data_IF_592283736808
#
_entry.id   IF_592283736808
#
_cell.length_a   1.000
_cell.length_b   1.000
_cell.length_c   1.000
_cell.angle_alpha   90.00
_cell.angle_beta   90.00
_cell.angle_gamma   90.00
#
_symmetry.space_group_name_H-M   'P 1'
#
loop_
_entity.id
_entity.type
_entity.pdbx_description
1 polymer ?
#
# COMPACT_ATOMS: atom_id res chain seq x y z
N UNK A 1 7.43 -27.36 21.91
CA UNK A 1 6.40 -27.03 20.30
C UNK A 1 5.55 -25.96 20.30
N UNK A 2 4.85 -25.69 21.10
CA UNK A 2 3.66 -24.81 21.19
C UNK A 2 3.88 -23.58 21.11
N UNK A 3 4.57 -22.99 22.21
CA UNK A 3 6.06 -21.87 22.12
C UNK A 3 6.11 -21.18 20.71
N UNK A 4 6.45 -21.62 19.80
CA UNK A 4 7.40 -21.85 18.90
C UNK A 4 6.38 -21.56 17.67
N UNK A 5 5.22 -22.39 18.02
CA UNK A 5 3.67 -21.96 16.64
C UNK A 5 3.55 -20.70 17.27
N UNK A 6 3.05 -20.19 18.52
CA UNK A 6 3.17 -19.10 18.42
C UNK A 6 3.63 -17.73 18.13
N UNK A 7 5.08 -17.94 18.66
CA UNK A 7 6.09 -17.04 18.58
C UNK A 7 6.26 -16.41 16.72
N UNK A 8 6.12 -17.54 16.31
CA UNK A 8 6.42 -17.51 14.57
C UNK A 8 5.36 -16.87 14.16
N UNK A 9 3.95 -17.62 14.45
CA UNK A 9 2.77 -16.76 13.67
C UNK A 9 2.94 -15.31 14.48
N UNK A 10 2.93 -14.84 15.60
CA UNK A 10 3.15 -13.47 16.10
C UNK A 10 3.87 -12.55 15.07
N UNK A 11 5.37 -12.96 15.21
CA UNK A 11 6.10 -12.32 14.48
C UNK A 11 5.85 -11.80 12.97
N UNK A 12 4.78 -13.00 12.36
CA UNK A 12 4.16 -13.17 10.83
C UNK A 12 3.23 -12.10 11.00
N UNK A 13 2.54 -12.10 11.96
CA UNK A 13 1.38 -10.98 12.20
C UNK A 13 2.22 -9.48 12.65
N UNK A 14 2.66 -9.06 13.27
CA UNK A 14 3.65 -8.22 13.42
C UNK A 14 4.60 -7.70 11.89
N UNK A 15 4.80 -8.75 11.51
CA UNK A 15 5.30 -7.91 10.05
C UNK A 15 4.22 -7.53 9.16
N UNK A 16 2.86 -8.14 9.14
CA UNK A 16 1.53 -8.42 8.37
C UNK A 16 1.27 -6.34 8.54
N UNK A 17 1.18 -6.63 9.83
CA UNK A 17 0.80 -5.01 10.37
C UNK A 17 1.14 -4.03 10.60
N UNK A 18 2.57 -4.27 10.16
CA UNK A 18 3.64 -3.05 10.10
C UNK A 18 3.45 -2.66 8.77
N UNK A 19 3.17 -3.72 7.73
CA UNK A 19 3.34 -3.43 6.31
C UNK A 19 1.68 -2.64 6.32
N UNK A 20 0.53 -3.17 6.58
CA UNK A 20 -0.54 -2.52 6.23
C UNK A 20 -0.51 -1.08 6.66
N UNK A 21 0.09 -1.24 8.12
CA UNK A 21 -0.05 0.30 8.91
C UNK A 21 1.12 1.29 7.99
N UNK A 22 2.12 1.39 7.82
CA UNK A 22 2.92 1.98 6.53
C UNK A 22 2.08 2.40 5.28
N UNK A 23 1.44 1.29 4.49
CA UNK A 23 0.43 1.40 3.87
C UNK A 23 -0.79 2.80 4.04
N UNK A 24 -1.18 2.17 4.54
CA UNK A 24 -2.76 3.21 5.49
C UNK A 24 -1.67 4.98 5.67
N UNK A 25 -0.49 4.27 6.15
CA UNK A 25 -0.24 6.03 6.82
C UNK A 25 0.35 7.02 5.49
N UNK A 26 0.87 5.93 4.19
CA UNK A 26 1.14 6.72 2.77
C UNK A 26 0.06 7.15 2.33
N UNK A 27 -1.24 6.35 2.11
CA UNK A 27 -2.20 6.90 1.47
C UNK A 27 -2.49 7.99 2.23
N UNK A 28 -3.37 7.69 3.52
CA UNK A 28 -3.86 8.95 4.69
C UNK A 28 -2.83 10.25 4.56
N UNK A 29 -1.45 10.39 4.10
CA UNK A 29 -0.51 11.25 4.32
C UNK A 29 -0.53 11.79 2.79
N UNK A 30 -0.90 11.16 2.03
CA UNK A 30 -1.28 11.81 0.35
C UNK A 30 -2.47 12.12 0.11
N UNK A 31 -3.48 11.78 1.08
CA UNK A 31 -4.76 12.58 0.87
C UNK A 31 -4.76 14.03 1.21
N UNK A 32 -3.77 14.55 2.65
CA UNK A 32 -3.75 15.30 3.14
C UNK A 32 -2.94 16.11 2.06
N UNK A 33 -2.06 16.10 1.31
CA UNK A 33 -1.09 16.61 0.86
C UNK A 33 -1.48 16.45 -0.98
N UNK A 34 -2.57 15.95 -0.96
CA UNK A 34 -3.55 15.96 -2.45
C UNK A 34 -3.74 18.23 -3.03
N UNK A 35 -4.33 18.60 -2.34
CA UNK A 35 -4.04 19.52 -2.45
C UNK A 35 -3.32 20.64 -2.81
N UNK A 36 -1.91 20.28 -2.25
CA UNK A 36 -0.87 21.19 -2.75
C UNK A 36 -0.24 20.50 -3.46
N UNK A 37 -0.41 18.93 -3.78
CA UNK A 37 0.41 18.37 -5.08
C UNK A 37 -0.18 18.64 -6.63
N UNK A 38 -2.05 19.10 -5.96
CA UNK A 38 -2.43 19.73 -7.04
C UNK A 38 -2.28 21.27 -8.06
N UNK A 39 -1.95 22.06 -6.75
CA UNK A 39 -1.73 23.20 -7.10
C UNK A 39 -0.06 23.63 -7.80
N UNK A 40 0.71 22.70 -6.95
CA UNK A 40 1.43 22.22 -7.36
C UNK A 40 1.60 21.93 -9.29
N UNK A 41 1.21 21.09 -9.18
CA UNK A 41 0.71 20.32 -11.08
C UNK A 41 0.58 21.51 -11.75
N UNK A 42 -0.67 22.46 -11.54
CA UNK A 42 -0.91 23.29 -12.39
C UNK A 42 0.24 24.46 -12.75
N UNK A 43 0.98 24.77 -11.49
CA UNK A 43 2.53 25.56 -11.66
C UNK A 43 3.10 24.85 -12.66
N UNK A 44 3.31 23.58 -12.51
CA UNK A 44 4.36 22.42 -13.88
C UNK A 44 3.83 22.89 -14.98
N UNK A 45 2.39 22.54 -15.10
CA UNK A 45 1.69 22.87 -16.63
C UNK A 45 2.20 24.18 -17.02
N UNK A 46 2.48 24.97 -16.41
CA UNK A 46 3.06 26.11 -16.55
C UNK A 46 4.79 26.87 -17.72
N UNK A 47 5.19 24.88 -16.64
CA UNK A 47 6.73 25.40 -16.39
C UNK A 47 7.63 25.37 -18.01
N UNK A 48 8.03 26.92 -18.50
CA UNK A 48 8.74 26.70 -19.49
C UNK A 48 9.74 25.86 -19.87
N UNK A 49 10.36 24.96 -21.29
CA UNK A 49 11.06 24.43 -21.47
C UNK A 49 12.68 24.83 -21.25
N UNK A 50 13.41 24.23 -20.46
CA UNK A 50 14.86 24.72 -20.41
C UNK A 50 15.66 24.90 -21.43
N UNK A 51 16.26 26.10 -21.70
CA UNK A 51 16.79 26.19 -23.04
C UNK A 51 18.16 25.03 -23.18
N UNK A 52 18.39 24.97 -21.95
CA UNK A 52 19.38 23.26 -21.53
C UNK A 52 18.99 22.12 -21.97
N UNK A 53 18.06 22.30 -22.00
CA UNK A 53 17.22 21.10 -22.58
C UNK A 53 17.34 20.41 -23.93
N UNK A 54 17.22 21.57 -24.61
CA UNK A 54 17.50 21.91 -26.35
C UNK A 54 18.74 21.55 -26.66
N UNK A 55 19.83 21.68 -25.72
CA UNK A 55 21.39 21.03 -26.28
C UNK A 55 21.56 19.59 -25.88
N UNK A 56 20.51 19.09 -25.14
CA UNK A 56 21.12 17.65 -25.22
C UNK A 56 20.24 16.61 -25.62
N UNK A 57 19.02 17.58 -26.13
CA UNK A 57 17.88 16.70 -26.52
C UNK A 57 17.04 17.18 -28.33
N UNK A 58 17.40 15.92 -29.21
CA UNK A 58 16.68 16.47 -30.17
C UNK A 58 15.67 17.51 -30.17
N UNK A 59 14.72 18.49 -30.75
CA UNK A 59 13.27 19.22 -30.49
C UNK A 59 12.66 18.08 -31.15
N UNK A 60 12.50 17.39 -32.01
CA UNK A 60 11.30 16.35 -32.19
C UNK A 60 11.07 15.36 -31.75
N UNK A 61 11.73 15.20 -30.41
CA UNK A 61 11.69 14.32 -29.67
C UNK A 61 10.94 15.03 -28.33
N UNK A 62 10.88 16.78 -28.25
CA UNK A 62 10.72 17.60 -26.99
C UNK A 62 8.80 17.03 -26.96
N UNK A 63 8.56 17.73 -28.37
CA UNK A 63 6.92 17.28 -28.25
C UNK A 63 6.15 16.41 -28.20
N UNK A 64 6.84 15.36 -28.30
CA UNK A 64 6.10 13.96 -27.99
C UNK A 64 5.91 13.74 -26.22
N UNK A 65 7.39 13.97 -25.40
CA UNK A 65 7.33 14.40 -24.63
C UNK A 65 6.59 15.25 -23.57
N UNK A 66 6.82 16.17 -24.21
CA UNK A 66 5.48 17.52 -23.54
C UNK A 66 4.41 16.99 -23.84
N UNK A 67 3.86 16.36 -24.83
CA UNK A 67 2.51 16.03 -24.92
C UNK A 67 1.72 14.70 -24.20
N UNK A 68 2.84 13.90 -23.66
CA UNK A 68 2.90 12.92 -23.05
C UNK A 68 3.24 13.15 -21.47
N UNK A 69 3.78 14.36 -20.82
CA UNK A 69 3.28 15.26 -19.63
C UNK A 69 2.38 15.61 -19.41
N UNK A 70 1.97 16.55 -20.30
CA UNK A 70 0.63 17.29 -20.37
C UNK A 70 -0.80 16.13 -20.74
N UNK A 71 -0.56 14.90 -21.07
CA UNK A 71 -1.21 13.97 -21.17
C UNK A 71 -1.62 13.81 -19.55
N UNK A 72 -0.26 13.18 -19.26
CA UNK A 72 -0.75 12.79 -17.71
C UNK A 72 -0.97 13.29 -16.76
N UNK A 73 -0.68 14.95 -17.00
CA UNK A 73 -1.20 15.81 -16.04
C UNK A 73 -2.74 16.37 -16.34
N UNK A 74 -3.31 16.18 -17.61
CA UNK A 74 -4.53 16.15 -17.50
C UNK A 74 -5.43 14.86 -17.46
N UNK A 75 -4.99 13.84 -17.38
CA UNK A 75 -5.51 12.44 -16.73
C UNK A 75 -5.68 12.71 -15.48
N UNK A 76 -4.71 13.33 -14.55
CA UNK A 76 -4.46 13.26 -12.96
C UNK A 76 -5.80 14.48 -13.02
N UNK A 77 -5.58 15.44 -13.68
CA UNK A 77 -6.37 16.67 -13.51
C UNK A 77 -7.50 15.69 -13.53
N UNK A 78 -8.54 15.23 -14.42
CA UNK A 78 -9.34 14.48 -14.68
C UNK A 78 -10.04 13.57 -13.58
N UNK A 79 -8.72 13.10 -12.57
CA UNK A 79 -9.23 12.18 -12.30
C UNK A 79 -8.94 13.17 -10.36
N UNK A 80 -8.50 14.19 -10.04
CA UNK A 80 -8.82 14.71 -9.10
C UNK A 80 -10.07 14.96 -8.31
N UNK A 81 -11.22 14.77 -9.15
CA UNK A 81 -12.68 14.94 -8.02
C UNK A 81 -12.66 13.68 -7.68
N UNK A 82 -12.19 12.38 -8.35
CA UNK A 82 -12.01 11.06 -7.99
C UNK A 82 -11.50 10.39 -6.45
N UNK A 83 -9.64 11.21 -6.79
CA UNK A 83 -8.70 11.12 -6.20
C UNK A 83 -8.29 11.19 -4.75
N UNK A 84 -9.15 11.93 -4.43
CA UNK A 84 -9.42 12.09 -2.57
C UNK A 84 -10.58 11.56 -2.01
N UNK A 85 -11.53 11.59 -2.72
CA UNK A 85 -12.79 9.74 -2.72
C UNK A 85 -12.06 8.85 -2.93
N UNK A 86 -10.97 8.13 -3.90
CA UNK A 86 -10.70 6.67 -4.08
C UNK A 86 -9.69 6.31 -2.58
N UNK A 87 -8.71 7.47 -2.36
CA UNK A 87 -7.61 7.73 -1.65
C UNK A 87 -7.99 7.42 0.01
N UNK A 88 -9.12 8.52 -0.01
CA UNK A 88 -9.83 8.45 1.54
C UNK A 88 -10.20 6.70 1.67
N UNK A 89 -10.82 5.90 0.77
CA UNK A 89 -11.23 4.03 1.04
C UNK A 89 -9.76 3.65 1.14
N UNK A 90 -8.67 4.13 0.29
CA UNK A 90 -7.63 2.70 0.51
C UNK A 90 -7.49 2.35 1.81
N UNK A 91 -7.00 3.61 3.08
CA UNK A 91 -7.04 3.21 4.34
C UNK A 91 -7.93 1.93 4.86
N UNK A 92 -9.54 2.70 4.90
CA UNK A 92 -10.31 1.86 5.18
C UNK A 92 -10.18 0.34 4.73
N UNK A 93 -10.11 0.03 3.77
CA UNK A 93 -10.15 -1.35 2.67
C UNK A 93 -8.83 -1.94 3.31
N UNK A 94 -7.83 -1.20 3.61
CA UNK A 94 -6.58 -1.86 3.75
C UNK A 94 -6.41 -2.68 5.46
N UNK A 95 -7.44 -1.82 6.32
CA UNK A 95 -7.80 -2.47 7.62
C UNK A 95 -8.44 -3.29 7.22
N UNK A 96 -9.87 -3.68 6.51
CA UNK A 96 -10.70 -4.40 6.44
C UNK A 96 -10.02 -5.63 5.79
N UNK A 97 -8.71 -5.74 4.63
CA UNK A 97 -8.19 -6.55 4.64
C UNK A 97 -7.50 -7.26 5.83
N UNK A 98 -6.52 -6.73 6.38
CA UNK A 98 -6.01 -6.84 7.37
C UNK A 98 -6.57 -7.67 8.65
N UNK A 99 -7.67 -7.22 9.01
CA UNK A 99 -8.85 -8.01 9.83
C UNK A 99 -9.36 -9.12 9.71
N UNK A 100 -9.23 -9.23 8.06
CA UNK A 100 -9.80 -10.95 7.50
C UNK A 100 -7.86 -11.42 7.42
N UNK A 101 -7.13 -11.03 7.43
CA UNK A 101 -5.64 -11.98 7.34
C UNK A 101 -5.48 -12.40 9.12
N UNK A 102 -5.66 -11.24 9.80
CA UNK A 102 -5.40 -11.94 10.93
C UNK A 102 -6.43 -12.46 11.34
N UNK A 103 -7.77 -12.18 11.39
CA UNK A 103 -8.46 -13.47 11.88
C UNK A 103 -8.17 -14.96 11.25
N UNK A 104 -7.72 -15.34 10.13
CA UNK A 104 -7.38 -16.08 9.47
C UNK A 104 -6.22 -17.08 10.31
N UNK A 105 -4.95 -15.92 10.42
CA UNK A 105 -4.13 -16.27 10.98
C UNK A 105 -4.34 -16.45 12.46
N UNK A 106 -5.20 -16.57 13.57
CA UNK A 106 -5.72 -16.70 14.76
C UNK A 106 -6.25 -18.22 14.63
N UNK A 107 -7.14 -18.31 13.76
CA UNK A 107 -7.59 -19.23 13.41
C UNK A 107 -7.08 -20.17 13.10
N UNK A 108 -5.86 -20.56 12.45
CA UNK A 108 -4.83 -21.35 12.27
C UNK A 108 -4.16 -21.49 13.20
N UNK A 109 -3.71 -20.47 14.20
CA UNK A 109 -2.74 -21.27 15.37
C UNK A 109 -3.45 -21.61 16.88
N UNK A 110 -4.71 -21.50 16.58
CA UNK A 110 -5.62 -22.13 17.50
C UNK A 110 -6.15 -23.16 17.08
N UNK A 111 -6.25 -23.37 15.73
CA UNK A 111 -6.61 -25.08 15.17
C UNK A 111 -5.43 -25.91 15.43
N UNK A 112 -4.18 -25.41 14.95
CA UNK A 112 -3.06 -26.19 15.29
C UNK A 112 -2.71 -26.25 16.65
N UNK A 113 -2.86 -25.61 17.63
CA UNK A 113 -3.03 -25.23 18.70
C UNK A 113 -3.42 -26.59 19.57
N UNK A 114 -4.59 -26.59 19.22
CA UNK A 114 -5.85 -28.06 19.47
C UNK A 114 -5.45 -29.18 19.01
N UNK A 115 -5.09 -29.26 17.66
CA UNK A 115 -4.62 -30.45 17.46
C UNK A 115 -3.74 -30.93 17.76
N UNK A 116 -2.56 -30.11 18.21
CA UNK A 116 -1.24 -30.38 18.95
C UNK A 116 -1.87 -30.65 20.26
N UNK A 117 -2.48 -30.37 20.84
CA UNK A 117 -2.89 -30.77 22.39
C UNK A 117 -3.62 -32.21 22.38
N UNK A 118 -4.51 -32.52 21.29
CA UNK A 118 -5.08 -33.85 21.69
C UNK A 118 -4.27 -35.04 21.19
N UNK A 119 -2.76 -34.43 20.40
CA UNK A 119 -1.95 -35.90 19.86
C UNK A 119 -1.04 -35.90 20.95
N UNK A 120 -0.60 -34.83 22.41
CA UNK A 120 0.21 -34.98 23.06
C UNK A 120 -0.77 -35.59 24.32
N UNK A 121 -1.75 -35.71 24.18
CA UNK A 121 -2.49 -36.32 25.64
C UNK A 121 -2.96 -37.87 25.00
N UNK A 122 -3.29 -38.24 23.79
CA UNK A 122 -3.61 -39.10 23.49
C UNK A 122 -2.10 -40.18 23.77
N UNK A 123 -0.74 -39.67 23.88
CA UNK A 123 0.35 -40.27 23.24
C UNK A 123 0.90 -40.97 24.79
N UNK A 124 0.56 -40.02 26.23
CA UNK A 124 0.16 -40.08 27.35
C UNK A 124 -0.51 -41.33 27.97
N UNK A 125 -1.58 -41.52 27.60
CA UNK A 125 -2.66 -42.41 27.91
C UNK A 125 -1.95 -44.06 26.98
N UNK A 126 -1.32 -44.19 26.42
CA UNK A 126 -0.23 -45.30 25.93
C UNK A 126 0.56 -45.88 26.58
N UNK A 127 1.31 -45.04 27.18
CA UNK A 127 2.44 -45.35 28.16
C UNK A 127 1.89 -46.21 29.68
#
# INVERSE_FOLDING_TARGET
MKALLWTGTGLVALLWTLMVAIMASLANWLVGSADQAVGGLQTMSQWPMPAWLSLWMDPALLEPIKAMVVWGMDALATATPWLTPLLAWVAPLLWVVWALVMLLLIVIAVGGHLLASKLGRSNSARL
#
